data_IF_046088230944
#
_entry.id   IF_046088230944
#
_cell.length_a   1.000
_cell.length_b   1.000
_cell.length_c   1.000
_cell.angle_alpha   90.00
_cell.angle_beta   90.00
_cell.angle_gamma   90.00
#
_symmetry.space_group_name_H-M   'P 1'
#
loop_
_entity.id
_entity.type
_entity.pdbx_description
1 polymer ?
#
# COMPACT_ATOMS: atom_id res chain seq x y z
N UNK A 1 2.97 -6.70 -2.70
CA UNK A 1 2.89 -7.37 -4.11
C UNK A 1 3.14 -9.31 -3.73
N UNK A 2 2.20 -9.66 -4.77
CA UNK A 2 2.19 -11.09 -4.68
C UNK A 2 3.03 -11.58 -6.30
N UNK A 3 4.17 -12.23 -5.97
CA UNK A 3 4.31 -13.30 -7.30
C UNK A 3 4.38 -14.67 -7.00
N UNK A 4 4.62 -15.27 -7.88
CA UNK A 4 4.07 -17.08 -7.68
C UNK A 4 6.12 -17.47 -8.08
N UNK A 5 6.21 -18.23 -7.42
CA UNK A 5 7.61 -18.83 -7.14
C UNK A 5 7.95 -19.26 -8.52
N UNK A 6 6.38 -20.13 -9.27
CA UNK A 6 6.90 -21.04 -10.63
C UNK A 6 6.98 -19.81 -11.89
N UNK A 7 6.26 -18.77 -11.70
CA UNK A 7 6.34 -18.09 -12.66
C UNK A 7 7.43 -17.32 -13.69
N UNK A 8 8.57 -17.30 -12.85
CA UNK A 8 9.89 -16.25 -12.45
C UNK A 8 9.69 -14.63 -12.64
N UNK A 9 8.24 -14.58 -12.51
CA UNK A 9 7.93 -12.90 -12.81
C UNK A 9 8.70 -12.09 -11.52
N UNK A 10 9.37 -11.19 -11.23
CA UNK A 10 10.02 -10.66 -10.25
C UNK A 10 9.13 -9.29 -9.85
N UNK A 11 9.16 -9.18 -8.43
CA UNK A 11 8.96 -7.44 -8.02
C UNK A 11 9.93 -6.48 -8.47
N UNK A 12 9.71 -5.03 -8.88
CA UNK A 12 10.15 -4.35 -9.22
C UNK A 12 10.37 -3.37 -8.38
N UNK A 13 11.65 -3.01 -7.36
CA UNK A 13 11.49 -1.76 -6.16
C UNK A 13 12.16 -0.77 -6.72
N UNK A 14 11.18 0.61 -6.67
CA UNK A 14 12.30 1.84 -7.64
C UNK A 14 12.19 2.91 -6.11
N UNK A 15 13.24 3.13 -6.12
CA UNK A 15 13.30 4.34 -5.25
C UNK A 15 14.35 5.59 -5.84
N UNK A 16 14.32 6.88 -5.39
CA UNK A 16 14.68 7.91 -5.72
C UNK A 16 15.43 8.32 -4.46
N UNK A 17 17.09 8.69 -4.94
CA UNK A 17 17.92 9.43 -4.05
C UNK A 17 18.14 10.65 -4.11
N UNK A 18 17.88 11.61 -3.84
CA UNK A 18 17.42 13.07 -3.84
C UNK A 18 18.79 13.91 -3.89
N UNK A 19 19.92 13.63 -3.37
CA UNK A 19 20.92 13.85 -3.63
C UNK A 19 21.52 13.79 -4.98
N UNK A 20 21.12 13.53 -6.21
CA UNK A 20 21.56 13.01 -7.51
C UNK A 20 22.88 12.91 -7.48
N UNK A 21 23.71 12.28 -6.34
CA UNK A 21 25.34 11.77 -6.09
C UNK A 21 24.62 10.07 -6.51
N UNK A 22 25.95 9.39 -7.29
CA UNK A 22 25.55 7.59 -6.52
C UNK A 22 26.16 7.52 -5.01
N UNK A 23 24.92 6.58 -4.52
CA UNK A 23 25.37 5.90 -3.03
C UNK A 23 25.30 4.78 -3.31
N UNK A 24 26.10 3.71 -2.83
CA UNK A 24 26.45 2.41 -2.89
C UNK A 24 25.29 1.75 -1.75
N UNK A 25 23.74 1.67 -2.71
CA UNK A 25 23.15 0.73 -1.75
C UNK A 25 23.65 -1.20 -2.05
N UNK A 26 23.15 -1.34 -0.85
CA UNK A 26 23.21 -3.31 -0.79
C UNK A 26 21.71 -3.55 -0.46
N UNK A 27 21.32 -4.64 -0.20
CA UNK A 27 19.69 -5.15 0.09
C UNK A 27 19.82 -6.17 1.04
N UNK A 28 19.03 -6.28 1.79
CA UNK A 28 19.09 -7.83 2.68
C UNK A 28 17.39 -8.51 2.67
N UNK A 29 17.31 -9.70 1.96
CA UNK A 29 16.05 -10.02 2.22
C UNK A 29 15.87 -11.04 3.82
N UNK A 30 14.66 -11.05 4.10
CA UNK A 30 14.48 -11.91 5.51
C UNK A 30 13.29 -12.89 5.13
N UNK A 31 13.01 -14.16 5.20
CA UNK A 31 11.91 -14.64 5.04
C UNK A 31 11.48 -14.63 6.40
N UNK A 32 9.97 -14.77 5.96
CA UNK A 32 9.15 -13.84 7.48
C UNK A 32 7.90 -15.37 7.48
N UNK A 33 7.07 -15.34 8.74
CA UNK A 33 5.78 -16.18 8.89
C UNK A 33 4.91 -15.06 8.20
N UNK A 34 3.47 -15.66 9.13
CA UNK A 34 2.16 -15.13 8.41
C UNK A 34 2.06 -13.62 9.47
N UNK A 35 2.56 -13.35 10.19
CA UNK A 35 2.66 -11.87 10.88
C UNK A 35 4.48 -11.29 10.81
N UNK A 36 4.51 -11.18 10.11
CA UNK A 36 5.35 -10.78 9.14
C UNK A 36 6.96 -10.31 10.00
N UNK A 37 6.91 -11.69 11.36
CA UNK A 37 7.93 -12.16 11.67
C UNK A 37 9.13 -12.74 11.22
N UNK A 38 10.45 -12.49 11.99
CA UNK A 38 11.42 -13.41 10.95
C UNK A 38 11.22 -14.82 11.42
N UNK A 39 11.23 -16.25 9.85
CA UNK A 39 11.10 -17.06 10.34
C UNK A 39 12.15 -17.40 11.55
N UNK A 40 11.86 -18.35 12.32
CA UNK A 40 12.66 -19.17 12.81
C UNK A 40 13.72 -20.23 12.39
N UNK A 41 14.81 -20.77 12.75
CA UNK A 41 15.40 -21.75 11.87
C UNK A 41 15.36 -21.49 10.20
N UNK A 42 15.11 -20.67 9.36
CA UNK A 42 15.46 -20.29 8.60
C UNK A 42 16.56 -20.01 8.35
N UNK A 43 17.43 -20.58 7.30
CA UNK A 43 19.04 -19.93 6.74
C UNK A 43 18.72 -19.58 5.53
N UNK A 44 19.56 -18.36 4.99
CA UNK A 44 19.57 -17.82 3.81
C UNK A 44 19.48 -18.76 2.53
N UNK A 45 20.73 -19.85 3.02
CA UNK A 45 20.28 -21.09 2.01
C UNK A 45 18.81 -21.98 1.49
N UNK A 46 18.44 -21.35 2.76
CA UNK A 46 17.43 -22.56 2.85
C UNK A 46 16.01 -21.59 1.38
N UNK A 47 16.38 -20.22 1.75
CA UNK A 47 15.53 -19.65 0.76
C UNK A 47 15.43 -19.14 -0.30
N UNK A 48 16.41 -18.77 -0.61
CA UNK A 48 17.06 -18.14 -1.54
C UNK A 48 19.14 -18.66 -2.35
N UNK A 49 19.22 -19.06 -3.38
CA UNK A 49 20.35 -19.55 -4.32
C UNK A 49 20.70 -18.25 -4.74
N UNK A 50 22.08 -17.88 -3.84
CA UNK A 50 22.63 -16.83 -4.44
C UNK A 50 23.29 -16.15 -2.93
N UNK A 51 22.99 -14.83 -2.67
CA UNK A 51 22.84 -13.45 -2.29
C UNK A 51 21.84 -13.28 -1.59
N UNK A 52 21.32 -13.30 -0.36
CA UNK A 52 20.29 -13.01 0.60
C UNK A 52 20.49 -11.71 1.15
N UNK A 53 21.76 -11.59 1.14
CA UNK A 53 22.41 -10.47 1.71
C UNK A 53 23.43 -10.02 1.29
N UNK A 54 23.61 -8.30 1.31
CA UNK A 54 24.99 -7.69 0.72
C UNK A 54 25.40 -7.40 -0.66
N UNK A 55 24.07 -8.33 -1.20
CA UNK A 55 24.16 -7.44 -2.98
C UNK A 55 24.11 -6.42 -3.43
N UNK A 56 24.60 -5.90 -4.14
CA UNK A 56 24.89 -4.05 -4.68
C UNK A 56 23.45 -3.94 -5.62
N UNK A 57 22.83 -2.93 -4.62
CA UNK A 57 21.97 -2.79 -6.35
C UNK A 57 22.62 -1.20 -7.09
N UNK A 58 22.90 -1.53 -8.68
CA UNK A 58 23.91 -1.58 -9.33
C UNK A 58 22.73 -0.79 -10.45
N UNK A 59 21.83 -1.22 -10.85
CA UNK A 59 20.98 -0.10 -11.65
C UNK A 59 20.66 0.73 -11.52
N UNK A 60 20.94 1.95 -11.81
CA UNK A 60 21.14 2.97 -11.42
C UNK A 60 20.67 3.97 -12.71
N UNK A 61 20.05 5.47 -12.32
CA UNK A 61 19.79 6.78 -13.63
C UNK A 61 19.96 7.40 -12.78
N UNK A 62 20.94 8.79 -13.40
CA UNK A 62 20.21 10.16 -12.80
C UNK A 62 18.90 10.87 -13.75
N UNK A 63 18.52 11.32 -12.73
CA UNK A 63 16.91 12.15 -13.28
C UNK A 63 17.67 13.12 -14.35
N UNK A 64 17.03 13.29 -15.80
CA UNK A 64 16.81 14.58 -16.86
C UNK A 64 15.56 15.18 -17.32
N UNK A 65 16.68 16.11 -17.23
CA UNK A 65 15.37 17.38 -17.21
C UNK A 65 14.21 17.84 -16.07
N UNK A 66 14.50 17.67 -14.93
CA UNK A 66 13.76 17.80 -13.58
C UNK A 66 14.36 18.80 -12.76
N UNK A 67 13.55 20.00 -12.56
CA UNK A 67 14.14 20.80 -11.43
C UNK A 67 14.55 20.33 -10.16
N UNK A 68 14.00 19.42 -9.56
CA UNK A 68 14.60 18.11 -8.59
C UNK A 68 15.33 17.29 -9.00
N UNK A 69 16.48 17.67 -8.87
CA UNK A 69 17.57 16.61 -8.95
C UNK A 69 17.59 15.11 -8.51
N UNK A 70 17.76 14.11 -8.72
CA UNK A 70 17.78 12.60 -8.14
C UNK A 70 18.52 11.70 -8.86
N UNK A 71 18.88 10.30 -8.06
CA UNK A 71 19.56 9.70 -8.76
C UNK A 71 18.14 8.23 -8.61
N UNK A 72 17.72 7.53 -9.63
CA UNK A 72 16.66 6.56 -9.71
C UNK A 72 17.67 5.26 -9.93
N UNK A 73 17.16 4.36 -8.71
CA UNK A 73 17.47 3.13 -8.21
C UNK A 73 16.59 1.77 -8.59
N UNK A 74 16.74 0.88 -9.06
CA UNK A 74 15.92 -0.23 -9.72
C UNK A 74 16.34 -1.33 -9.15
N UNK A 75 15.66 -2.36 -8.55
CA UNK A 75 16.20 -3.33 -7.98
C UNK A 75 15.06 -4.59 -8.51
N UNK A 76 15.44 -5.45 -9.12
CA UNK A 76 13.91 -6.76 -9.30
C UNK A 76 14.55 -7.57 -8.41
N UNK A 77 13.64 -8.60 -8.13
CA UNK A 77 13.61 -9.99 -7.01
C UNK A 77 12.74 -11.19 -7.60
N UNK A 78 12.84 -12.00 -8.07
CA UNK A 78 14.14 -12.81 -7.87
C UNK A 78 14.86 -11.90 -8.90
N UNK A 79 16.52 -12.09 -9.14
CA UNK A 79 17.08 -11.91 -10.42
C UNK A 79 18.16 -13.22 -10.44
N UNK A 80 19.34 -12.49 -11.07
CA UNK A 80 20.51 -13.68 -11.31
C UNK A 80 21.21 -14.13 -10.54
N UNK A 81 21.38 -13.23 -9.08
CA UNK A 81 22.18 -13.22 -8.43
C UNK A 81 21.34 -14.06 -6.58
N UNK A 82 19.83 -13.44 -6.54
CA UNK A 82 19.21 -14.11 -5.81
C UNK A 82 17.66 -14.61 -6.59
N UNK A 83 17.82 -15.99 -6.38
CA UNK A 83 16.63 -16.99 -6.77
C UNK A 83 16.06 -17.60 -5.66
N UNK A 84 14.76 -17.23 -5.68
CA UNK A 84 13.72 -17.42 -4.27
C UNK A 84 13.52 -19.16 -4.64
N UNK A 85 13.59 -20.02 -3.34
CA UNK A 85 13.23 -21.26 -3.51
C UNK A 85 12.10 -21.63 -2.31
N UNK A 86 11.73 -20.90 -2.26
CA UNK A 86 10.48 -21.41 -0.75
C UNK A 86 9.38 -20.10 -0.78
N UNK A 87 7.68 -20.39 -0.74
CA UNK A 87 6.86 -19.77 -0.90
C UNK A 87 7.28 -19.20 1.26
N UNK A 88 6.58 -17.84 0.99
CA UNK A 88 6.55 -17.29 2.38
C UNK A 88 6.30 -15.67 1.84
N UNK A 89 6.20 -15.10 3.63
CA UNK A 89 6.28 -13.79 3.10
C UNK A 89 7.54 -13.36 3.36
N UNK A 90 8.02 -12.13 2.46
CA UNK A 90 9.08 -11.67 2.43
C UNK A 90 9.43 -10.24 2.82
N UNK A 91 10.32 -9.78 3.62
CA UNK A 91 10.79 -8.10 4.19
C UNK A 91 12.27 -8.16 3.35
N UNK A 92 12.25 -7.11 2.48
CA UNK A 92 13.54 -6.93 2.08
C UNK A 92 13.77 -5.39 2.92
N UNK A 93 15.05 -4.84 2.85
CA UNK A 93 15.28 -3.98 3.94
C UNK A 93 16.73 -3.55 2.38
N UNK A 94 16.63 -2.21 2.05
CA UNK A 94 17.64 -1.58 1.28
C UNK A 94 18.64 -0.83 2.62
N UNK A 95 19.50 -1.17 2.78
CA UNK A 95 20.29 -0.28 3.09
C UNK A 95 22.09 0.73 3.06
N UNK A 96 22.44 1.86 3.00
CA UNK A 96 23.56 2.60 3.01
C UNK A 96 24.79 1.10 3.42
N UNK A 97 25.72 1.18 2.16
CA UNK A 97 26.49 0.19 2.14
C UNK A 97 27.78 0.72 3.43
N UNK A 98 27.78 1.67 3.80
CA UNK A 98 29.12 2.77 4.81
C UNK A 98 28.61 2.87 5.78
N UNK A 99 27.45 2.98 6.10
CA UNK A 99 27.02 3.53 7.58
C UNK A 99 25.91 2.18 8.20
N UNK A 100 25.24 1.38 6.99
CA UNK A 100 24.97 0.27 7.17
C UNK A 100 23.18 1.25 7.94
N UNK A 101 22.92 2.20 7.28
CA UNK A 101 21.66 3.27 7.73
C UNK A 101 20.53 2.10 6.64
N UNK A 102 19.58 1.69 7.14
CA UNK A 102 18.73 1.19 6.64
C UNK A 102 17.62 2.42 5.95
N UNK A 103 17.58 2.47 4.80
CA UNK A 103 16.59 3.46 4.18
C UNK A 103 15.12 3.04 3.83
N UNK A 104 14.95 1.74 3.30
CA UNK A 104 13.79 1.50 3.36
C UNK A 104 13.16 0.19 3.96
N UNK A 105 12.26 -0.45 3.43
CA UNK A 105 11.65 -1.84 3.54
C UNK A 105 10.73 -2.02 2.64
N UNK A 106 10.66 -2.86 1.70
CA UNK A 106 9.78 -3.41 0.87
C UNK A 106 9.43 -4.80 1.91
N UNK A 107 8.02 -4.99 1.30
CA UNK A 107 7.42 -5.95 1.83
C UNK A 107 6.35 -6.94 0.54
N UNK A 108 6.56 -8.43 0.34
CA UNK A 108 6.27 -8.79 -0.46
C UNK A 108 5.71 -10.10 -0.28
N UNK A 109 5.16 -10.99 -0.82
CA UNK A 109 4.75 -12.77 -0.70
C UNK A 109 4.67 -13.46 -2.23
N UNK A 110 5.45 -14.72 -1.62
CA UNK A 110 6.12 -15.52 -2.58
C UNK A 110 4.61 -16.38 -2.50
N UNK A 111 4.37 -16.96 -3.49
CA UNK A 111 2.95 -18.29 -3.65
C UNK A 111 3.59 -19.31 -4.07
N UNK A 112 3.54 -20.51 -3.58
CA UNK A 112 3.61 -22.00 -4.52
C UNK A 112 1.63 -22.15 -4.55
N UNK A 113 1.40 -22.53 -5.16
CA UNK A 113 -0.24 -22.32 -5.64
C UNK A 113 -0.75 -23.85 -5.17
N UNK A 114 -0.80 -24.65 -4.18
CA UNK A 114 -1.44 -25.78 -3.77
C UNK A 114 -2.25 -25.08 -2.84
N UNK A 115 -3.08 -24.15 -3.29
CA UNK A 115 -4.28 -24.18 -2.33
C UNK A 115 -5.05 -23.37 -3.03
N UNK A 116 -6.23 -23.89 -3.16
CA UNK A 116 -7.21 -22.87 -3.69
C UNK A 116 -8.12 -22.11 -3.01
N UNK A 117 -8.53 -20.91 -3.61
CA UNK A 117 -9.21 -19.72 -2.89
C UNK A 117 -10.13 -19.56 -3.63
N UNK A 118 -11.70 -19.36 -3.05
CA UNK A 118 -12.65 -19.11 -3.75
C UNK A 118 -13.46 -17.85 -2.77
N UNK A 119 -13.35 -16.52 -3.57
CA UNK A 119 -14.29 -15.65 -2.43
C UNK A 119 -15.71 -14.88 -3.31
N UNK A 120 -15.82 -14.62 -2.67
CA UNK A 120 -17.14 -13.36 -2.86
C UNK A 120 -17.99 -12.32 -1.88
N UNK A 121 -17.73 -11.22 -2.45
CA UNK A 121 -18.05 -10.31 -0.91
C UNK A 121 -20.40 -9.69 -1.76
N UNK A 122 -20.49 -9.91 -0.46
CA UNK A 122 -21.81 -9.83 -0.55
C UNK A 122 -22.21 -8.37 0.06
N UNK A 123 -23.30 -7.26 -0.56
CA UNK A 123 -23.74 -6.30 0.11
C UNK A 123 -25.38 -6.67 1.06
N UNK A 124 -25.65 -7.40 0.88
CA UNK A 124 -26.63 -8.57 1.85
C UNK A 124 -26.05 -9.14 2.97
N UNK A 125 -25.54 -8.84 4.21
CA UNK A 125 -25.05 -8.65 4.87
C UNK A 125 -25.90 -9.22 6.40
N UNK A 126 -25.17 -10.34 6.89
CA UNK A 126 -26.16 -10.75 8.40
C UNK A 126 -26.31 -10.31 9.83
N UNK A 127 -25.88 -8.40 9.18
CA UNK A 127 -26.54 -7.75 10.15
C UNK A 127 -27.53 -6.15 9.15
N UNK A 128 -27.41 -5.77 7.91
CA UNK A 128 -27.91 -5.16 7.08
C UNK A 128 -27.96 -5.51 5.91
N UNK A 129 -28.54 -5.19 4.95
CA UNK A 129 -29.11 -5.19 3.95
C UNK A 129 -29.35 -4.16 2.79
N UNK A 130 -27.88 -4.02 2.00
CA UNK A 130 -27.56 -2.86 0.96
C UNK A 130 -27.61 -1.47 1.71
N UNK A 131 -27.02 -1.25 2.51
CA UNK A 131 -26.87 -0.50 3.68
C UNK A 131 -24.94 0.09 3.85
N UNK A 132 -24.40 -0.19 4.89
CA UNK A 132 -23.35 0.53 5.12
C UNK A 132 -22.04 -1.04 5.22
N UNK A 133 -22.16 -2.11 5.07
CA UNK A 133 -20.95 -2.92 5.14
C UNK A 133 -21.46 -3.90 3.82
N UNK A 134 -20.29 -4.33 3.98
CA UNK A 134 -20.03 -5.78 2.80
C UNK A 134 -19.33 -6.80 4.11
N UNK A 135 -19.66 -8.35 3.35
CA UNK A 135 -19.58 -9.51 4.01
C UNK A 135 -18.90 -10.49 3.03
N UNK A 136 -17.92 -11.01 3.49
CA UNK A 136 -16.94 -11.94 2.24
C UNK A 136 -17.52 -13.09 2.99
N UNK A 137 -17.58 -13.89 1.77
CA UNK A 137 -17.99 -15.49 2.24
C UNK A 137 -16.94 -16.15 1.44
N UNK A 138 -16.89 -17.36 1.50
CA UNK A 138 -15.64 -18.00 0.28
C UNK A 138 -15.24 -19.85 1.05
N UNK A 139 -14.06 -20.20 0.74
CA UNK A 139 -13.87 -21.54 0.59
C UNK A 139 -12.43 -21.34 0.44
N UNK A 140 -11.46 -22.30 1.32
CA UNK A 140 -9.94 -22.74 0.95
C UNK A 140 -9.91 -24.31 0.68
N UNK A 141 -9.73 -24.50 -0.28
CA UNK A 141 -9.92 -26.25 -0.59
C UNK A 141 -7.71 -26.43 -0.71
N UNK A 142 -7.55 -26.95 -0.02
CA UNK A 142 -6.12 -27.66 0.56
C UNK A 142 -5.69 -28.81 -0.20
N UNK A 143 -6.73 -29.43 -1.32
CA UNK A 143 -6.66 -30.48 -1.11
C UNK A 143 -4.94 -31.47 -2.12
N UNK A 144 -4.17 -29.90 -2.41
CA UNK A 144 -2.73 -30.06 -2.38
C UNK A 144 -1.94 -30.38 -1.64
N UNK A 145 -2.46 -30.34 -0.73
CA UNK A 145 -1.42 -30.67 0.90
C UNK A 145 -1.85 -31.60 1.74
N UNK A 146 -1.30 -32.21 2.63
CA UNK A 146 -1.43 -33.10 3.24
C UNK A 146 -1.66 -32.33 4.63
N UNK A 147 -3.08 -32.15 5.17
CA UNK A 147 -3.13 -31.50 6.01
C UNK A 147 -4.06 -32.25 6.92
N UNK A 148 -3.74 -32.09 8.93
CA UNK A 148 -4.75 -33.51 9.02
C UNK A 148 -5.25 -32.75 10.16
N UNK A 149 -4.98 -31.12 10.59
CA UNK A 149 -5.70 -30.41 11.56
C UNK A 149 -5.55 -28.96 10.57
N UNK A 150 -6.97 -28.44 9.32
CA UNK A 150 -6.53 -27.28 9.05
C UNK A 150 -7.18 -25.78 10.11
N UNK A 151 -7.33 -26.23 10.73
CA UNK A 151 -8.17 -25.16 12.00
C UNK A 151 -5.98 -24.74 12.71
N UNK A 152 -5.71 -25.57 12.60
CA UNK A 152 -4.23 -25.58 13.23
C UNK A 152 -3.01 -25.38 12.69
N UNK A 153 -3.32 -25.92 11.02
CA UNK A 153 -1.98 -25.93 10.53
C UNK A 153 -1.68 -25.01 9.23
N UNK A 154 -3.62 -24.56 8.89
CA UNK A 154 -3.15 -23.05 7.96
C UNK A 154 -3.77 -21.64 9.06
N UNK A 155 -3.08 -20.73 8.58
CA UNK A 155 -3.48 -19.41 8.78
C UNK A 155 -4.17 -18.72 7.83
N UNK A 156 -4.93 -18.33 7.84
CA UNK A 156 -5.96 -17.61 7.42
C UNK A 156 -6.33 -16.09 7.49
N UNK A 157 -5.56 -14.99 6.64
CA UNK A 157 -6.31 -13.78 6.74
C UNK A 157 -6.64 -13.03 5.15
N UNK A 158 -8.05 -12.43 5.93
CA UNK A 158 -8.61 -11.84 4.79
C UNK A 158 -8.88 -10.60 5.35
N UNK A 159 -8.44 -8.79 4.35
CA UNK A 159 -8.36 -7.87 4.32
C UNK A 159 -8.55 -7.16 3.21
N UNK A 160 -9.31 -6.22 3.78
CA UNK A 160 -9.74 -5.53 2.51
C UNK A 160 -8.93 -4.18 2.23
N UNK A 161 -8.68 -4.15 0.37
CA UNK A 161 -8.02 -3.78 -0.03
C UNK A 161 -6.83 -3.45 0.26
N UNK A 162 -6.00 -4.56 0.87
CA UNK A 162 -4.55 -4.76 0.83
C UNK A 162 -4.07 -4.19 2.32
N UNK A 163 -5.06 -3.70 3.08
CA UNK A 163 -4.92 -2.98 4.32
C UNK A 163 -4.74 -3.77 5.82
N UNK A 164 -3.76 -3.91 6.31
CA UNK A 164 -3.43 -4.67 7.53
C UNK A 164 -4.23 -4.61 8.60
N UNK A 165 -4.61 -3.14 8.77
CA UNK A 165 -5.26 -2.86 9.83
C UNK A 165 -6.85 -3.03 9.95
N UNK A 166 -7.17 -3.54 8.79
CA UNK A 166 -8.14 -4.22 8.42
C UNK A 166 -8.30 -6.02 8.71
N UNK A 167 -7.19 -6.50 8.63
CA UNK A 167 -6.95 -7.63 8.48
C UNK A 167 -7.84 -8.48 9.93
N UNK A 168 -8.61 -9.99 9.19
CA UNK A 168 -9.21 -10.62 10.53
C UNK A 168 -8.42 -12.07 10.11
N UNK A 169 -7.85 -12.56 11.14
CA UNK A 169 -7.12 -13.62 10.79
C UNK A 169 -7.67 -14.87 11.41
N UNK A 170 -7.25 -16.07 11.22
CA UNK A 170 -7.53 -17.17 11.68
C UNK A 170 -9.37 -17.28 12.51
N UNK A 171 -10.19 -16.32 11.24
CA UNK A 171 -11.14 -16.03 11.49
C UNK A 171 -11.99 -17.94 11.43
N UNK A 172 -12.86 -18.19 12.17
CA UNK A 172 -13.41 -19.45 12.03
C UNK A 172 -13.74 -20.01 10.62
N UNK A 173 -13.74 -20.97 10.48
CA UNK A 173 -14.67 -21.49 9.38
C UNK A 173 -16.55 -22.15 9.72
N UNK A 174 -17.09 -22.02 9.34
CA UNK A 174 -18.49 -22.26 9.68
C UNK A 174 -18.53 -24.17 9.12
N UNK A 175 -17.63 -24.34 7.93
CA UNK A 175 -18.13 -26.02 8.17
C UNK A 175 -16.25 -26.20 7.93
N UNK A 176 -15.62 -27.48 7.89
CA UNK A 176 -14.59 -28.09 8.15
C UNK A 176 -14.79 -29.11 7.07
N UNK A 177 -14.59 -29.77 6.24
CA UNK A 177 -14.05 -31.10 5.01
C UNK A 177 -12.96 -31.61 5.35
N UNK A 178 -12.56 -32.95 4.66
CA UNK A 178 -11.20 -33.50 4.68
C UNK A 178 -10.54 -32.58 4.15
N UNK A 179 -10.65 -31.90 3.22
CA UNK A 179 -9.84 -31.22 2.25
C UNK A 179 -10.01 -29.31 1.68
N UNK A 180 -11.14 -28.91 2.54
CA UNK A 180 -12.24 -27.78 2.14
C UNK A 180 -12.42 -27.33 3.36
N UNK A 181 -12.28 -25.83 3.84
CA UNK A 181 -12.86 -24.89 4.65
C UNK A 181 -13.76 -24.44 4.08
N UNK A 182 -15.13 -23.91 4.56
CA UNK A 182 -16.04 -23.01 3.78
C UNK A 182 -16.55 -21.71 4.95
N UNK A 183 -16.15 -20.39 4.72
CA UNK A 183 -16.88 -19.22 5.26
C UNK A 183 -17.95 -18.83 4.71
N UNK A 184 -19.17 -18.85 5.47
CA UNK A 184 -20.47 -18.58 4.90
C UNK A 184 -20.95 -17.88 6.31
N UNK A 185 -21.91 -16.67 6.13
CA UNK A 185 -22.71 -16.50 7.15
C UNK A 185 -21.91 -16.31 8.66
N UNK A 186 -20.41 -15.73 8.01
CA UNK A 186 -19.58 -15.00 9.53
C UNK A 186 -19.83 -13.97 9.60
N UNK A 187 -20.06 -13.51 10.81
CA UNK A 187 -19.89 -12.08 11.15
C UNK A 187 -18.84 -11.62 11.56
N UNK A 188 -17.35 -11.91 11.66
CA UNK A 188 -16.32 -11.76 11.85
C UNK A 188 -15.96 -11.16 10.36
N UNK A 189 -16.24 -11.65 9.08
CA UNK A 189 -15.98 -11.14 8.12
C UNK A 189 -17.21 -10.28 7.40
N UNK A 190 -17.42 -9.17 7.89
CA UNK A 190 -18.75 -8.13 7.83
C UNK A 190 -17.21 -6.72 7.74
N UNK A 191 -17.05 -6.25 7.09
CA UNK A 191 -16.04 -5.14 6.79
C UNK A 191 -17.54 -3.69 6.44
N UNK A 192 -16.81 -2.52 7.35
CA UNK A 192 -17.89 -1.42 6.70
C UNK A 192 -17.52 -0.82 5.16
N UNK A 193 -18.29 -0.57 4.10
CA UNK A 193 -18.07 0.11 2.96
C UNK A 193 -17.34 0.76 2.69
N UNK A 194 -16.92 1.76 3.64
CA UNK A 194 -15.98 2.78 3.30
C UNK A 194 -17.06 3.64 2.24
N UNK A 195 -15.86 4.45 1.57
CA UNK A 195 -16.03 5.39 0.60
C UNK A 195 -15.01 5.21 -0.24
N UNK A 196 -15.13 5.52 -1.77
CA UNK A 196 -14.44 5.79 -2.60
C UNK A 196 -13.30 6.54 -2.59
N UNK A 197 -11.54 5.96 -2.85
CA UNK A 197 -10.83 6.70 -2.75
C UNK A 197 -11.03 8.30 -3.50
N UNK A 198 -10.01 8.76 -2.78
CA UNK A 198 -9.87 10.31 -3.46
C UNK A 198 -8.55 10.59 -5.10
N UNK A 199 -8.31 11.40 -5.49
CA UNK A 199 -7.54 11.09 -6.39
C UNK A 199 -7.34 12.55 -6.96
N UNK A 200 -6.02 12.76 -7.21
CA UNK A 200 -5.48 13.42 -8.04
C UNK A 200 -4.78 13.24 -9.22
N UNK A 201 -3.75 14.28 -9.86
CA UNK A 201 -3.05 13.83 -10.73
C UNK A 201 -2.59 15.31 -10.77
N UNK A 202 -1.04 14.90 -11.37
CA UNK A 202 0.07 16.12 -11.49
C UNK A 202 0.60 15.69 -12.84
N UNK A 203 0.21 16.04 -14.02
CA UNK A 203 1.45 15.78 -15.10
C UNK A 203 1.98 16.96 -15.75
N UNK A 204 1.99 17.83 -15.48
CA UNK A 204 2.66 19.05 -15.91
C UNK A 204 2.59 19.81 -14.81
N UNK A 205 4.19 20.26 -14.71
CA UNK A 205 5.04 20.92 -13.33
C UNK A 205 4.14 22.60 -13.69
N UNK A 206 3.62 22.91 -14.96
CA UNK A 206 3.24 24.25 -15.43
C UNK A 206 1.63 24.46 -15.15
N UNK A 207 1.13 23.50 -15.34
CA UNK A 207 -0.57 23.47 -15.71
C UNK A 207 -1.23 22.85 -14.76
N UNK A 208 -2.33 22.77 -14.28
CA UNK A 208 -3.01 21.97 -13.11
C UNK A 208 -3.71 21.25 -13.98
N UNK A 209 -4.32 19.80 -13.34
CA UNK A 209 -4.35 18.73 -14.01
C UNK A 209 -5.64 18.11 -13.05
N UNK A 210 -5.94 16.82 -13.16
CA UNK A 210 -7.15 16.59 -12.72
C UNK A 210 -6.70 16.74 -10.78
N UNK A 211 -7.99 17.25 -10.23
CA UNK A 211 -7.50 17.14 -8.82
C UNK A 211 -7.08 18.43 -8.25
N UNK A 212 -6.11 19.47 -9.13
CA UNK A 212 -5.34 20.41 -8.80
C UNK A 212 -5.93 21.57 -9.33
N UNK A 213 -5.94 22.82 -7.73
CA UNK A 213 -6.37 23.97 -8.01
C UNK A 213 -5.52 24.57 -8.88
N UNK A 214 -4.55 25.06 -8.16
CA UNK A 214 -2.88 25.54 -9.09
C UNK A 214 -1.89 24.96 -9.03
N UNK A 215 -0.92 25.81 -9.85
CA UNK A 215 0.47 24.86 -10.05
C UNK A 215 1.01 26.23 -9.98
N UNK A 216 2.30 26.57 -9.26
CA UNK A 216 3.05 27.83 -9.28
C UNK A 216 4.39 27.63 -8.78
N UNK A 217 5.19 28.23 -8.91
CA UNK A 217 6.42 28.20 -8.38
C UNK A 217 6.94 29.19 -7.39
N UNK A 218 7.74 28.49 -6.16
CA UNK A 218 7.97 29.12 -5.01
C UNK A 218 9.29 30.12 -4.49
N UNK A 219 10.20 29.88 -5.84
CA UNK A 219 11.29 29.90 -5.96
C UNK A 219 12.00 29.39 -5.82
N UNK A 220 12.25 28.32 -5.35
CA UNK A 220 13.03 26.59 -5.43
C UNK A 220 12.02 25.88 -5.90
N UNK A 221 11.12 25.50 -5.65
CA UNK A 221 9.79 24.21 -6.15
C UNK A 221 8.99 24.50 -6.53
N UNK A 222 8.36 23.57 -7.79
CA UNK A 222 7.09 23.50 -8.08
C UNK A 222 6.29 22.90 -7.16
N UNK A 223 5.10 23.75 -7.08
CA UNK A 223 4.10 23.83 -6.01
C UNK A 223 2.68 23.28 -6.90
N UNK A 224 1.85 22.66 -5.98
CA UNK A 224 0.23 21.67 -6.08
C UNK A 224 -0.28 22.38 -5.44
N UNK A 225 -1.46 22.94 -5.43
CA UNK A 225 -2.60 23.41 -4.33
C UNK A 225 -3.92 22.57 -4.85
N UNK A 226 -4.03 21.86 -3.80
CA UNK A 226 -5.09 20.23 -4.83
C UNK A 226 -6.68 21.50 -4.19
N UNK A 227 -7.32 21.19 -5.07
CA UNK A 227 -8.90 21.64 -4.48
C UNK A 227 -9.29 21.13 -2.96
N UNK A 228 -9.84 22.13 -1.92
CA UNK A 228 -10.14 22.05 -0.84
C UNK A 228 -11.39 20.57 -1.10
N UNK A 229 -10.89 19.76 -0.37
CA UNK A 229 -11.93 18.53 -0.03
C UNK A 229 -12.76 18.81 1.29
N UNK A 230 -14.06 18.15 0.72
CA UNK A 230 -15.11 18.56 1.51
C UNK A 230 -15.57 16.97 2.50
N UNK A 231 -16.29 16.56 2.67
CA UNK A 231 -17.05 15.23 3.81
C UNK A 231 -17.72 14.63 2.55
N UNK A 232 -17.98 13.45 2.40
CA UNK A 232 -18.77 12.73 1.57
C UNK A 232 -19.94 11.95 2.12
N UNK A 233 -21.15 12.79 1.98
CA UNK A 233 -22.47 11.84 2.89
C UNK A 233 -23.27 11.52 1.81
N UNK A 234 -23.24 11.46 0.32
CA UNK A 234 -23.60 10.71 -0.87
C UNK A 234 -22.79 9.81 -1.42
N UNK A 235 -23.24 8.48 -1.77
CA UNK A 235 -22.82 7.68 -2.66
C UNK A 235 -22.23 8.09 -4.12
N UNK A 236 -21.23 8.64 -4.58
CA UNK A 236 -20.62 9.15 -5.94
C UNK A 236 -19.73 7.89 -6.58
N UNK A 237 -20.20 6.91 -7.45
CA UNK A 237 -19.31 6.11 -8.16
C UNK A 237 -18.11 7.12 -8.12
N UNK A 238 -16.62 7.03 -8.15
CA UNK A 238 -15.64 7.16 -9.04
C UNK A 238 -14.48 5.92 -9.08
N UNK A 239 -14.04 5.57 -10.21
CA UNK A 239 -12.93 4.81 -10.04
C UNK A 239 -11.89 5.21 -9.85
N UNK A 240 -10.97 4.59 -9.06
CA UNK A 240 -10.28 4.87 -8.47
C UNK A 240 -9.25 3.84 -8.41
N UNK A 241 -8.33 3.95 -7.67
CA UNK A 241 -7.13 3.04 -7.49
C UNK A 241 -6.45 2.74 -6.14
N UNK A 242 -7.70 2.16 -5.46
CA UNK A 242 -7.64 1.93 -3.73
C UNK A 242 -6.03 2.23 -3.30
N UNK A 243 -6.28 3.45 -2.94
CA UNK A 243 -5.06 4.29 -2.55
C UNK A 243 -3.32 3.99 -3.12
N UNK A 244 -3.71 3.64 -4.69
CA UNK A 244 -1.84 2.97 -5.43
C UNK A 244 -2.01 4.51 -5.87
N UNK A 245 -0.73 4.64 -6.44
CA UNK A 245 -0.52 5.46 -7.32
C UNK A 245 0.54 4.65 -8.94
N UNK A 246 0.99 5.94 -9.51
CA UNK A 246 1.06 5.79 -10.51
C UNK A 246 2.57 6.61 -11.39
N UNK A 247 3.18 6.37 -11.21
CA UNK A 247 4.35 7.71 -11.40
C UNK A 247 4.22 7.73 -12.90
N UNK A 248 4.23 8.99 -13.45
CA UNK A 248 3.72 9.60 -15.18
C UNK A 248 3.79 11.21 -15.21
N UNK A 249 4.08 11.43 -16.49
CA UNK A 249 4.33 12.79 -16.49
C UNK A 249 3.56 13.23 -17.73
N UNK A 250 3.28 14.22 -18.58
CA UNK A 250 2.62 14.42 -19.75
C UNK A 250 3.12 14.20 -20.82
N UNK A 251 4.44 13.81 -20.82
CA UNK A 251 4.81 13.57 -22.25
C UNK A 251 5.14 11.88 -22.37
N UNK A 252 4.65 11.02 -21.23
CA UNK A 252 4.60 10.16 -20.77
C UNK A 252 5.97 9.09 -21.30
N UNK A 253 6.82 9.52 -20.96
CA UNK A 253 8.06 8.35 -21.67
C UNK A 253 8.90 8.62 -20.72
N UNK A 254 10.21 7.61 -20.19
CA UNK A 254 11.13 7.70 -19.34
C UNK A 254 10.54 8.74 -17.98
N UNK A 255 9.74 8.12 -17.32
CA UNK A 255 8.72 8.61 -16.43
C UNK A 255 9.09 8.53 -15.22
N UNK A 256 10.19 7.24 -14.74
CA UNK A 256 11.28 7.38 -13.48
C UNK A 256 12.03 8.01 -13.46
N UNK A 257 12.60 9.02 -14.36
CA UNK A 257 13.52 9.94 -14.12
C UNK A 257 13.23 11.29 -14.87
N UNK A 258 12.56 11.18 -16.03
CA UNK A 258 11.87 12.59 -16.67
C UNK A 258 11.00 13.13 -15.28
N UNK A 259 10.31 12.67 -14.50
CA UNK A 259 9.49 13.11 -13.68
C UNK A 259 10.12 14.18 -12.49
N UNK A 260 9.26 15.34 -12.30
CA UNK A 260 9.82 16.31 -10.89
C UNK A 260 9.08 16.16 -10.10
N UNK A 261 9.75 16.54 -8.69
CA UNK A 261 9.24 16.35 -7.34
C UNK A 261 8.26 17.61 -7.36
N UNK A 262 6.94 17.75 -6.66
CA UNK A 262 6.57 18.77 -6.26
C UNK A 262 5.64 18.62 -5.02
N UNK A 263 6.01 20.14 -4.62
CA UNK A 263 5.10 20.34 -3.35
C UNK A 263 3.60 19.90 -3.44
N UNK A 264 3.06 19.14 -2.71
CA UNK A 264 1.65 19.45 -2.77
C UNK A 264 1.02 19.59 -1.50
N UNK A 265 0.29 20.69 -1.49
CA UNK A 265 -0.69 21.31 -0.60
C UNK A 265 -2.55 20.63 -0.42
N UNK A 266 -2.56 20.00 1.00
CA UNK A 266 -3.89 19.09 0.80
C UNK A 266 -4.57 19.47 1.55
N UNK A 267 -5.87 19.92 1.40
CA UNK A 267 -7.02 20.62 2.41
C UNK A 267 -8.03 20.26 2.58
N UNK A 268 -8.52 19.55 4.11
CA UNK A 268 -9.67 19.35 4.40
C UNK A 268 -10.39 19.79 4.91
N UNK A 269 -11.91 20.37 4.33
CA UNK A 269 -12.71 21.09 4.83
C UNK A 269 -13.75 20.55 5.95
N UNK A 270 -13.26 19.86 7.36
CA UNK A 270 -13.94 19.50 8.13
C UNK A 270 -13.66 20.24 9.87
N UNK A 271 -14.35 19.73 10.78
CA UNK A 271 -13.90 20.27 12.00
C UNK A 271 -13.49 19.49 12.86
N UNK A 272 -12.83 20.06 13.20
CA UNK A 272 -11.68 19.28 14.48
C UNK A 272 -12.20 18.46 15.12
N UNK A 273 -10.91 17.02 14.55
CA UNK A 273 -11.71 15.62 15.15
C UNK A 273 -10.62 15.59 16.47
N UNK A 274 -11.40 14.63 17.28
CA UNK A 274 -10.98 14.15 18.70
C UNK A 274 -9.91 13.60 18.69
N UNK A 275 -9.23 13.12 17.44
CA UNK A 275 -8.25 12.32 17.01
C UNK A 275 -7.02 12.54 15.79
N UNK A 276 -5.69 12.64 16.15
CA UNK A 276 -5.43 13.29 14.87
C UNK A 276 -5.75 12.68 13.42
N UNK A 277 -5.87 13.24 12.42
CA UNK A 277 -6.11 13.48 11.12
C UNK A 277 -4.66 12.90 9.98
N UNK A 278 -4.85 12.11 8.87
CA UNK A 278 -3.94 11.99 8.42
C UNK A 278 -4.25 11.53 6.86
N UNK A 279 -3.46 11.77 5.88
CA UNK A 279 -3.77 10.89 4.38
C UNK A 279 -2.88 10.04 4.39
N UNK A 280 -3.98 9.15 3.87
CA UNK A 280 -3.80 7.32 3.84
C UNK A 280 -3.75 6.98 2.40
N UNK A 281 -2.79 6.26 2.02
CA UNK A 281 -2.63 5.44 1.35
C UNK A 281 -1.90 4.76 0.65
N UNK A 282 -1.57 3.78 0.25
CA UNK A 282 -0.50 2.97 -0.44
C UNK A 282 0.59 3.30 -0.16
N UNK A 283 0.72 4.16 -0.82
CA UNK A 283 2.21 5.65 -1.42
C UNK A 283 2.90 6.17 -0.28
N UNK A 284 1.58 6.65 0.89
CA UNK A 284 2.26 7.02 2.31
C UNK A 284 2.64 6.23 3.14
N UNK A 285 2.38 4.82 3.03
CA UNK A 285 3.43 4.00 4.07
C UNK A 285 4.40 4.12 4.48
N UNK A 286 5.74 4.94 3.93
CA UNK A 286 6.24 5.45 3.95
C UNK A 286 7.37 6.45 4.84
N UNK A 287 5.87 6.66 4.77
CA UNK A 287 5.76 8.89 5.70
C UNK A 287 5.39 8.51 6.86
N UNK A 288 4.85 7.28 7.15
CA UNK A 288 4.66 7.17 9.02
C UNK A 288 3.60 6.52 8.80
N UNK A 289 3.51 5.92 9.99
CA UNK A 289 2.72 4.25 10.41
C UNK A 289 1.35 4.20 10.05
N UNK A 290 0.49 5.75 10.11
CA UNK A 290 -0.91 5.96 9.08
C UNK A 290 -0.75 6.91 7.97
N UNK A 291 0.26 7.43 7.69
CA UNK A 291 0.63 8.22 6.61
C UNK A 291 1.03 9.88 6.96
N UNK A 292 0.40 10.62 6.15
CA UNK A 292 0.74 12.01 6.49
C UNK A 292 0.08 12.53 7.64
N UNK A 293 0.63 12.93 8.27
CA UNK A 293 -0.41 13.95 9.39
C UNK A 293 -1.00 15.23 9.08
N UNK A 294 -1.89 15.88 8.91
CA UNK A 294 -2.52 16.64 8.77
C UNK A 294 -2.86 17.45 10.08
N UNK A 295 -2.21 18.86 9.83
CA UNK A 295 -2.55 20.01 11.05
C UNK A 295 -3.73 20.88 10.85
N UNK A 296 -4.59 20.76 12.37
CA UNK A 296 -5.69 21.66 11.65
C UNK A 296 -5.55 23.61 12.23
N UNK A 297 -5.76 23.92 11.12
CA UNK A 297 -5.50 25.74 10.84
C UNK A 297 -7.04 26.43 11.63
N UNK A 298 -6.78 26.86 12.65
CA UNK A 298 -7.67 27.39 13.53
C UNK A 298 -8.49 28.48 12.83
N UNK A 299 -7.61 29.02 11.79
CA UNK A 299 -7.67 30.31 11.32
C UNK A 299 -8.54 30.08 9.98
N UNK A 300 -8.21 29.15 9.38
CA UNK A 300 -9.03 28.21 8.03
C UNK A 300 -10.38 27.49 8.34
N UNK A 301 -10.15 27.03 9.45
CA UNK A 301 -11.32 25.88 10.07
C UNK A 301 -11.28 24.66 9.35
N UNK A 302 -10.11 24.05 8.40
CA UNK A 302 -9.96 23.26 7.74
C UNK A 302 -8.35 22.62 8.29
N UNK A 303 -8.11 20.89 8.25
CA UNK A 303 -6.96 20.78 7.85
C UNK A 303 -6.30 21.01 6.82
N UNK A 304 -4.67 20.82 6.95
CA UNK A 304 -4.09 21.41 5.68
C UNK A 304 -2.74 20.09 6.26
N UNK A 305 -2.01 19.90 5.14
CA UNK A 305 -0.84 18.96 4.66
C UNK A 305 -0.07 19.70 3.96
N UNK A 306 1.14 18.67 3.46
CA UNK A 306 2.18 19.16 2.93
C UNK A 306 3.42 17.84 2.49
N UNK A 307 3.35 17.48 1.20
CA UNK A 307 4.36 16.54 0.79
C UNK A 307 4.57 16.84 -0.09
N UNK A 308 5.97 16.40 -0.77
CA UNK A 308 7.18 16.53 -1.64
C UNK A 308 6.57 15.06 -2.37
N UNK A 309 5.90 15.16 -3.68
CA UNK A 309 5.48 14.12 -4.72
C UNK A 309 6.14 14.27 -5.62
N UNK A 310 6.54 12.51 -6.65
CA UNK A 310 6.72 12.75 -8.12
C UNK A 310 5.32 13.20 -8.61
N UNK A 311 5.73 13.69 -10.16
CA UNK A 311 4.45 14.03 -11.31
C UNK A 311 4.09 12.12 -10.79
N UNK A 312 2.78 12.43 -10.90
CA UNK A 312 1.74 11.14 -11.47
C UNK A 312 0.58 10.90 -10.87
N UNK A 313 -0.32 10.16 -10.78
CA UNK A 313 -1.41 9.93 -10.15
C UNK A 313 -1.46 9.32 -9.12
N UNK A 314 -2.00 9.82 -8.00
CA UNK A 314 -2.41 9.08 -6.81
C UNK A 314 -3.69 9.45 -6.21
N UNK A 315 -4.04 8.15 -5.51
CA UNK A 315 -5.49 7.48 -5.11
C UNK A 315 -4.80 7.65 -3.31
N UNK A 316 -5.73 8.25 -2.84
CA UNK A 316 -5.51 8.78 -1.22
C UNK A 316 -7.27 8.79 -0.06
N UNK A 317 -6.89 8.49 1.27
CA UNK A 317 -8.08 8.57 1.79
C UNK A 317 -7.64 9.51 2.76
N UNK A 318 -8.67 9.89 3.72
CA UNK A 318 -8.74 10.44 5.29
C UNK A 318 -8.90 9.20 6.09
N UNK A 319 -7.80 9.36 7.28
CA UNK A 319 -8.53 8.83 8.36
C UNK A 319 -7.79 9.57 9.63
N UNK A 320 -8.84 8.92 10.45
CA UNK A 320 -8.30 8.99 11.94
C UNK A 320 -7.65 8.28 12.81
N UNK A 321 -7.14 8.76 14.07
CA UNK A 321 -6.64 7.80 14.99
C UNK A 321 -7.24 7.89 16.53
N UNK A 322 -7.43 6.97 17.06
CA UNK A 322 -7.56 7.23 18.77
C UNK A 322 -6.39 8.24 18.90
N UNK A 323 -6.74 8.44 19.85
CA UNK A 323 -5.08 9.77 20.59
C UNK A 323 -3.91 9.05 21.01
N UNK A 324 -4.01 7.66 21.28
CA UNK A 324 -2.99 7.03 21.81
C UNK A 324 -2.50 6.17 20.08
N UNK A 325 -3.07 6.39 18.66
CA UNK A 325 -2.82 5.60 17.54
C UNK A 325 -2.72 4.35 17.35
N UNK A 326 -3.39 3.98 18.58
CA UNK A 326 -3.77 2.14 18.62
C UNK A 326 -4.66 1.87 17.63
N UNK A 327 -5.87 2.64 17.07
CA UNK A 327 -6.83 2.09 16.59
C UNK A 327 -6.99 3.03 15.60
N UNK A 328 -7.21 2.76 13.99
CA UNK A 328 -7.57 3.59 12.81
C UNK A 328 -9.64 3.50 12.90
N UNK A 329 -9.49 5.04 12.50
CA UNK A 329 -11.00 5.08 12.50
C UNK A 329 -11.65 5.81 11.73
N UNK A 330 -13.02 5.99 10.89
CA UNK A 330 -13.27 6.37 9.69
C UNK A 330 -13.00 7.81 10.60
N UNK A 331 -13.38 8.85 9.20
CA UNK A 331 -13.88 10.37 9.49
C UNK A 331 -15.16 10.17 10.12
N UNK A 332 -15.48 10.85 11.11
CA UNK A 332 -16.89 11.23 11.69
C UNK A 332 -18.09 11.86 10.68
N UNK A 333 -17.19 12.44 9.79
CA UNK A 333 -17.68 13.43 9.22
C UNK A 333 -18.35 12.92 7.50
N UNK A 334 -17.55 11.69 7.42
CA UNK A 334 -17.86 10.55 6.23
C UNK A 334 -18.49 9.73 6.07
N UNK A 335 -19.67 9.12 5.63
CA UNK A 335 -20.44 8.24 5.22
C UNK A 335 -20.13 6.65 4.57
N UNK A 336 -20.35 5.57 5.30
CA UNK A 336 -20.48 4.30 4.60
C UNK A 336 -21.35 3.84 3.64
N UNK A 337 -20.63 3.51 2.15
CA UNK A 337 -21.39 3.05 0.95
C UNK A 337 -21.32 0.91 1.03
N UNK A 338 -22.06 0.25 0.81
CA UNK A 338 -22.33 -0.44 0.28
C UNK A 338 -22.20 -1.08 -0.82
N UNK A 339 -21.85 -0.10 -1.76
CA UNK A 339 -21.60 0.39 -3.41
C UNK A 339 -20.08 0.55 -3.42
N UNK A 340 -19.66 0.88 -2.54
CA UNK A 340 -17.93 1.11 -2.98
C UNK A 340 -17.00 -0.27 -3.21
N UNK A 341 -15.97 0.01 -4.43
CA UNK A 341 -15.65 -0.93 -4.90
C UNK A 341 -14.48 -1.68 -3.97
N UNK A 342 -14.65 -2.43 -2.89
CA UNK A 342 -13.14 -2.58 -2.67
C UNK A 342 -13.33 -4.17 -2.72
N UNK A 343 -11.50 -4.35 -2.95
CA UNK A 343 -10.77 -5.77 -3.16
C UNK A 343 -10.85 -6.35 -1.68
#
# INVERSE_FOLDING_TARGET
>A
PIINIKDGTPINIHFDDLTHDYHRYVYKLQHCEADWSASEGIFDTDFCDGFADGDVIDSYTKSVNTNSIYTHYELSIPNERCRLNMSGNYRLAVYDDNDKDTILYAHFMVVDPFVKIEASVSSNTDIDANATHQQVSGSVDFSGLRISNPEKELTTIIMQNGVWSTARNNTKPQTVLSNKMIFSHNRELIFDGGNEYRKFEILDVERPSMGVESMYWDGTNYCADLWTDEPRRNYIYDEDANGHFYIRNSDNVENDIASDYVNVKFALSIQKQPGPVYINGVWTSIMGKHGIKMEYNDDAKRYEAYALLKQGYYSYRYITTTLDGSTVLPLTDEDNFHQTENE
#
